data_IF_819506321888
#
_entry.id   IF_819506321888
#
_cell.length_a   1.000
_cell.length_b   1.000
_cell.length_c   1.000
_cell.angle_alpha   90.00
_cell.angle_beta   90.00
_cell.angle_gamma   90.00
#
_symmetry.space_group_name_H-M   'P 1'
#
loop_
_entity.id
_entity.type
_entity.pdbx_description
1 polymer ?
#
# COMPACT_ATOMS: atom_id res chain seq x y z
N UNK A 1 -26.79 15.35 29.28
CA UNK A 1 -27.51 14.48 28.22
C UNK A 1 -26.47 14.40 27.19
N UNK A 2 -26.30 13.11 26.70
CA UNK A 2 -25.18 12.22 25.88
C UNK A 2 -25.71 12.09 24.45
N UNK A 3 -25.66 12.65 23.48
CA UNK A 3 -25.75 12.89 22.12
C UNK A 3 -24.30 11.32 21.95
N UNK A 4 -25.82 10.52 21.21
CA UNK A 4 -25.07 8.93 20.83
C UNK A 4 -25.32 9.62 19.63
N UNK A 5 -23.90 10.31 18.16
CA UNK A 5 -23.97 9.93 16.96
C UNK A 5 -23.52 8.94 16.52
N UNK A 6 -24.43 7.95 15.98
CA UNK A 6 -24.40 6.83 15.27
C UNK A 6 -24.07 7.37 13.28
N UNK A 7 -23.05 8.10 13.24
CA UNK A 7 -22.60 8.12 11.83
C UNK A 7 -21.52 6.97 11.45
N UNK A 8 -21.63 5.95 11.79
CA UNK A 8 -20.91 5.00 11.37
C UNK A 8 -21.76 3.34 11.29
N UNK A 9 -22.84 3.25 10.62
CA UNK A 9 -23.48 2.20 10.04
C UNK A 9 -23.56 2.54 8.48
N UNK A 10 -22.47 1.88 8.14
CA UNK A 10 -23.23 1.64 6.21
C UNK A 10 -24.56 1.16 6.27
N UNK A 11 -25.37 1.95 5.13
CA UNK A 11 -26.70 1.62 5.16
C UNK A 11 -26.83 0.06 4.95
N UNK A 12 -27.77 -0.59 5.51
CA UNK A 12 -28.11 -1.96 5.78
C UNK A 12 -28.12 -2.71 4.27
N UNK A 13 -28.46 -2.32 3.06
CA UNK A 13 -28.26 -2.83 1.94
C UNK A 13 -26.26 -3.09 1.48
N UNK A 14 -26.14 -1.91 2.08
CA UNK A 14 -24.48 -1.92 1.62
C UNK A 14 -23.35 -2.89 2.47
N UNK A 15 -24.38 -2.90 3.76
CA UNK A 15 -24.11 -4.57 4.64
C UNK A 15 -24.15 -5.82 4.52
N UNK A 16 -25.62 -5.61 4.04
CA UNK A 16 -25.99 -6.90 3.42
C UNK A 16 -25.53 -7.40 1.80
N UNK A 17 -24.92 -6.48 0.85
CA UNK A 17 -24.56 -7.08 -0.02
C UNK A 17 -22.57 -6.94 0.46
N UNK A 18 -22.14 -6.81 1.06
CA UNK A 18 -20.57 -6.98 1.67
C UNK A 18 -20.69 -8.64 1.84
N UNK A 19 -22.07 -8.43 3.10
CA UNK A 19 -21.81 -9.76 3.47
C UNK A 19 -21.66 -10.78 2.62
N UNK A 20 -23.04 -10.64 1.51
CA UNK A 20 -23.17 -11.74 0.72
C UNK A 20 -21.87 -11.63 -0.27
N UNK A 21 -21.26 -10.62 -0.53
CA UNK A 21 -20.09 -10.81 -1.76
C UNK A 21 -19.07 -11.44 -0.77
N UNK A 22 -18.94 -11.47 1.22
CA UNK A 22 -17.71 -12.01 1.44
C UNK A 22 -17.78 -13.86 1.97
N UNK A 23 -19.31 -14.22 2.04
CA UNK A 23 -19.22 -15.50 2.27
C UNK A 23 -19.74 -16.30 0.86
N UNK A 24 -19.61 -15.23 -0.37
CA UNK A 24 -19.11 -15.98 -1.68
C UNK A 24 -17.66 -16.53 -2.20
N UNK A 25 -17.34 -17.33 -2.44
CA UNK A 25 -15.79 -17.71 -3.22
C UNK A 25 -15.58 -16.46 -4.29
N UNK A 26 -16.20 -15.60 -4.10
CA UNK A 26 -15.57 -14.37 -5.14
C UNK A 26 -14.78 -13.59 -4.66
N UNK A 27 -15.17 -13.17 -3.03
CA UNK A 27 -14.34 -12.64 -2.27
C UNK A 27 -12.28 -13.39 -2.17
N UNK A 28 -12.67 -14.52 -1.91
CA UNK A 28 -11.46 -15.21 -2.04
C UNK A 28 -10.76 -15.17 -3.35
N UNK A 29 -11.21 -15.52 -4.20
CA UNK A 29 -10.52 -14.99 -5.41
C UNK A 29 -9.86 -13.71 -5.98
N UNK A 30 -11.35 -13.00 -5.59
CA UNK A 30 -10.70 -11.25 -5.46
C UNK A 30 -9.11 -10.84 -4.62
N UNK A 31 -8.74 -11.68 -3.75
CA UNK A 31 -8.04 -11.31 -2.74
C UNK A 31 -6.73 -11.78 -3.02
N UNK A 32 -7.00 -13.13 -3.78
CA UNK A 32 -6.07 -13.82 -4.32
C UNK A 32 -5.38 -13.01 -5.71
N UNK A 33 -6.26 -12.66 -6.45
CA UNK A 33 -5.98 -11.50 -7.50
C UNK A 33 -5.66 -10.27 -6.83
N UNK A 34 -5.44 -9.98 -5.83
CA UNK A 34 -5.00 -8.63 -5.19
C UNK A 34 -3.57 -8.85 -5.12
N UNK A 35 -3.30 -10.31 -3.98
CA UNK A 35 -2.04 -10.54 -3.30
C UNK A 35 -1.33 -10.25 -4.56
N UNK A 36 -1.69 -11.22 -5.92
CA UNK A 36 -0.79 -11.69 -6.93
C UNK A 36 -0.23 -9.88 -7.97
N UNK A 37 -1.16 -9.68 -8.08
CA UNK A 37 -1.09 -8.19 -8.49
C UNK A 37 -0.11 -7.27 -7.53
N UNK A 38 -0.30 -7.10 -6.47
CA UNK A 38 0.79 -6.32 -5.83
C UNK A 38 1.63 -6.98 -5.27
N UNK A 39 2.49 -8.16 -5.16
CA UNK A 39 3.15 -8.70 -5.32
C UNK A 39 4.18 -8.44 -6.18
N UNK A 40 3.27 -8.71 -7.80
CA UNK A 40 4.15 -8.28 -9.33
C UNK A 40 4.11 -6.64 -9.13
N UNK A 41 3.46 -5.70 -8.44
CA UNK A 41 4.12 -4.69 -8.71
C UNK A 41 4.94 -4.08 -7.25
N UNK A 42 5.30 -5.05 -6.54
CA UNK A 42 6.33 -4.82 -5.49
C UNK A 42 7.89 -4.99 -6.14
N UNK A 43 7.62 -6.23 -7.01
CA UNK A 43 8.76 -7.13 -7.49
C UNK A 43 9.03 -6.10 -8.90
N UNK A 44 7.88 -5.30 -9.79
CA UNK A 44 9.06 -4.08 -10.31
C UNK A 44 9.25 -3.02 -10.15
N UNK A 45 8.95 -2.89 -8.97
CA UNK A 45 9.03 -0.92 -8.34
C UNK A 45 10.65 -1.72 -7.54
N UNK A 46 10.73 -2.95 -6.95
CA UNK A 46 12.14 -3.24 -6.83
C UNK A 46 13.15 -3.37 -7.71
N UNK A 47 12.84 -3.91 -8.84
CA UNK A 47 13.79 -4.11 -9.73
C UNK A 47 14.06 -2.64 -10.22
N UNK A 48 12.76 -1.74 -10.27
CA UNK A 48 13.49 -0.26 -11.21
C UNK A 48 14.37 0.46 -9.75
N UNK A 49 14.11 0.20 -8.68
CA UNK A 49 14.76 0.84 -7.88
C UNK A 49 16.15 0.26 -7.76
N UNK A 50 16.44 -0.84 -7.74
CA UNK A 50 17.76 -1.58 -8.16
C UNK A 50 18.68 -0.98 -9.03
N UNK A 51 18.12 -0.49 -10.05
CA UNK A 51 18.75 0.16 -11.62
C UNK A 51 18.58 1.73 -11.51
N UNK A 52 17.67 2.48 -10.96
CA UNK A 52 18.09 4.03 -10.83
C UNK A 52 18.36 4.44 -9.58
N UNK A 53 18.26 4.03 -8.42
CA UNK A 53 19.13 4.38 -6.92
C UNK A 53 20.47 4.40 -7.20
N UNK A 54 21.41 5.18 -6.79
CA UNK A 54 22.90 5.00 -6.23
C UNK A 54 22.94 3.93 -5.29
N UNK A 55 23.88 3.01 -5.02
CA UNK A 55 24.32 2.00 -4.09
C UNK A 55 24.17 2.04 -3.03
N UNK A 56 24.23 3.41 -2.40
CA UNK A 56 24.35 3.77 -1.16
C UNK A 56 22.86 3.59 -0.49
N UNK A 57 21.94 3.49 -1.51
CA UNK A 57 20.83 3.46 -0.54
C UNK A 57 20.04 1.82 -0.27
N UNK A 58 20.38 1.59 0.58
CA UNK A 58 19.52 0.23 1.43
C UNK A 58 18.21 0.00 0.96
N UNK A 59 17.78 -0.91 -0.15
CA UNK A 59 16.73 -1.23 -0.30
C UNK A 59 16.40 -2.29 1.19
N UNK A 60 15.32 -2.66 1.58
CA UNK A 60 14.81 -3.28 2.34
C UNK A 60 13.74 -4.13 1.92
N UNK A 61 14.01 -5.61 1.55
CA UNK A 61 12.82 -6.78 1.30
C UNK A 61 12.10 -7.44 1.67
N UNK A 62 11.01 -7.50 2.34
CA UNK A 62 10.70 -8.50 2.71
C UNK A 62 9.57 -9.72 2.00
N UNK A 63 9.85 -10.69 2.22
CA UNK A 63 8.77 -11.75 1.54
C UNK A 63 6.98 -10.96 1.64
N UNK A 64 6.96 -10.77 2.44
CA UNK A 64 5.38 -10.76 3.23
C UNK A 64 5.19 -8.77 3.27
N UNK A 65 3.76 -8.20 3.24
CA UNK A 65 3.28 -7.21 2.77
C UNK A 65 3.77 -6.24 1.23
N UNK A 66 3.35 -5.65 0.97
CA UNK A 66 3.37 -4.44 -0.53
C UNK A 66 4.33 -3.59 -0.15
N UNK A 67 4.77 -2.77 0.93
CA UNK A 67 5.78 -2.02 1.02
C UNK A 67 7.10 -2.37 0.82
N UNK A 68 7.81 -1.21 0.65
CA UNK A 68 9.44 -1.25 0.43
C UNK A 68 10.14 -0.25 0.89
N UNK A 69 10.84 -0.71 2.05
CA UNK A 69 11.42 0.09 2.76
C UNK A 69 12.76 0.92 2.17
N UNK A 70 13.13 1.51 2.21
CA UNK A 70 14.71 2.58 1.97
C UNK A 70 15.08 3.35 3.09
N UNK A 71 16.34 3.28 3.23
CA UNK A 71 16.94 3.51 3.73
C UNK A 71 18.44 4.81 2.67
N UNK A 72 18.14 5.72 3.38
CA UNK A 72 18.66 6.95 3.11
C UNK A 72 20.60 7.07 3.26
N UNK A 73 21.22 7.06 2.48
CA UNK A 73 22.83 7.45 3.57
C UNK A 73 22.82 8.78 4.32
N UNK A 74 23.92 9.02 5.10
CA UNK A 74 23.47 10.09 5.95
C UNK A 74 23.71 11.22 5.75
N UNK A 75 24.26 11.63 4.13
CA UNK A 75 24.06 13.01 3.74
C UNK A 75 22.75 13.13 3.21
N UNK A 76 21.43 11.96 3.36
CA UNK A 76 20.08 12.49 2.36
C UNK A 76 19.62 12.64 3.72
N UNK A 77 18.52 13.50 3.27
CA UNK A 77 17.40 13.76 4.03
C UNK A 77 16.03 12.97 3.62
N UNK A 78 15.52 12.51 4.37
CA UNK A 78 14.22 11.91 3.90
C UNK A 78 12.79 12.97 3.42
N UNK A 79 13.09 14.30 4.30
CA UNK A 79 11.81 14.94 4.57
C UNK A 79 12.17 15.98 3.11
N UNK A 80 13.49 16.24 3.12
CA UNK A 80 13.80 16.58 1.90
C UNK A 80 13.82 16.40 0.81
N UNK A 81 14.39 15.02 0.66
CA UNK A 81 13.76 14.25 -0.82
C UNK A 81 12.26 14.25 -0.95
N UNK A 82 11.40 13.63 0.10
CA UNK A 82 10.05 14.28 -0.33
C UNK A 82 9.41 15.87 -0.40
N UNK A 83 9.80 16.63 0.20
CA UNK A 83 9.29 17.58 -0.66
C UNK A 83 10.04 17.83 -2.18
N UNK A 84 11.33 17.25 -2.20
CA UNK A 84 11.67 17.88 -4.09
C UNK A 84 10.67 16.70 -4.55
N UNK A 85 10.43 15.57 -4.41
CA UNK A 85 9.18 14.52 -4.93
C UNK A 85 7.67 15.11 -4.63
N UNK A 86 7.74 15.58 -4.58
CA UNK A 86 5.94 16.90 -4.00
C UNK A 86 6.42 18.40 -5.58
N UNK A 87 7.41 18.43 -5.52
CA UNK A 87 7.44 19.25 -6.90
C UNK A 87 7.70 18.90 -7.71
N UNK A 88 7.93 17.76 -7.98
CA UNK A 88 7.98 16.81 -9.52
C UNK A 88 6.81 16.36 -9.54
N UNK A 89 5.53 16.09 -8.61
CA UNK A 89 4.30 15.76 -8.63
C UNK A 89 4.51 14.26 -8.41
N UNK A 90 5.43 13.79 -7.67
CA UNK A 90 5.43 12.21 -6.87
C UNK A 90 4.63 12.41 -5.71
#
# INVERSE_FOLDING_TARGET
RLQLMCTLSTSSPMQLALVDYLSTRRYDAHLRRLRRQLAERKQRAWQALLRYLPAEVKIHHSDSGYFLWLELPEPLDAGELSLAALTHHI
#
